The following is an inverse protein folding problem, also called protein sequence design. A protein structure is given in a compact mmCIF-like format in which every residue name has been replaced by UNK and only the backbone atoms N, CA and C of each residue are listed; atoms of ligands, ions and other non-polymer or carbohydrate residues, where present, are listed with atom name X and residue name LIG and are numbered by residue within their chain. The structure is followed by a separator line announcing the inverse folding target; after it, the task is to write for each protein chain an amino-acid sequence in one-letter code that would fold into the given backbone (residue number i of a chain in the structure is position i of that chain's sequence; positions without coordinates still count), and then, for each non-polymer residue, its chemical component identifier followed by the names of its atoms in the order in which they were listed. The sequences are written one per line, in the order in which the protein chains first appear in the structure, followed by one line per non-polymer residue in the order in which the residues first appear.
data_IF_285711710429
#
_entry.id   IF_285711710429
#
_cell.length_a   1.000
_cell.length_b   1.000
_cell.length_c   1.000
_cell.angle_alpha   90.00
_cell.angle_beta   90.00
_cell.angle_gamma   90.00
#
_symmetry.space_group_name_H-M   'P 1'
#
loop_
_entity.id
_entity.type
_entity.pdbx_description
1 polymer ?
#
# COMPACT_ATOMS: atom_id res chain seq x y z
N UNK A 1 6.40 -0.43 -8.38
CA UNK A 1 4.95 -1.48 -7.91
C UNK A 1 5.69 -2.52 -6.79
N UNK A 2 6.73 -3.04 -7.02
CA UNK A 2 7.06 -4.52 -6.47
C UNK A 2 7.33 -4.22 -4.83
N UNK A 3 8.34 -3.16 -4.25
CA UNK A 3 8.54 -2.58 -3.36
C UNK A 3 6.87 -2.19 -2.46
N UNK A 4 6.41 -1.40 -3.38
CA UNK A 4 4.81 -0.73 -2.03
C UNK A 4 3.87 -1.85 -2.25
N UNK A 5 4.14 -3.05 -3.27
CA UNK A 5 3.31 -4.02 -2.75
C UNK A 5 3.97 -5.00 -1.68
N UNK A 6 5.32 -5.12 -1.35
CA UNK A 6 6.09 -5.92 -0.36
C UNK A 6 5.81 -5.12 0.95
N UNK A 7 5.60 -3.98 0.95
CA UNK A 7 5.16 -2.70 2.46
C UNK A 7 4.13 -3.25 2.84
N UNK A 8 3.10 -3.10 1.85
CA UNK A 8 1.52 -3.58 2.45
C UNK A 8 1.56 -4.72 2.86
N UNK A 9 1.84 -5.69 1.96
CA UNK A 9 1.90 -7.35 2.31
C UNK A 9 2.61 -7.96 3.68
N UNK A 10 3.72 -7.27 4.42
CA UNK A 10 4.40 -7.26 5.36
C UNK A 10 3.35 -6.56 6.44
N UNK A 11 3.22 -5.13 6.17
CA UNK A 11 2.24 -4.54 7.42
C UNK A 11 0.83 -5.01 7.19
N UNK A 12 0.39 -5.53 6.46
CA UNK A 12 -1.16 -6.55 6.31
C UNK A 12 -0.76 -7.51 7.52
N UNK A 13 0.31 -7.98 7.69
CA UNK A 13 0.58 -9.69 8.17
C UNK A 13 0.43 -8.64 9.85
N UNK A 14 1.01 -7.55 9.63
CA UNK A 14 1.56 -7.37 11.02
C UNK A 14 -0.02 -7.41 11.86
N UNK A 15 -1.13 -6.03 10.93
CA UNK A 15 -1.84 -6.05 11.46
C UNK A 15 -2.93 -7.37 12.18
N UNK A 16 -2.81 -8.31 11.08
CA UNK A 16 -3.56 -10.01 11.45
C UNK A 16 -3.27 -10.18 12.27
N UNK A 17 -1.42 -10.43 12.28
CA UNK A 17 -1.12 -10.74 13.79
C UNK A 17 -1.47 -10.16 15.07
N UNK A 18 -1.71 -8.18 15.03
CA UNK A 18 -2.30 -7.59 16.16
C UNK A 18 -3.43 -8.36 16.39
N UNK A 19 -4.58 -7.95 15.80
CA UNK A 19 -5.87 -8.70 15.30
C UNK A 19 -5.80 -9.98 16.24
N UNK A 20 -5.33 -11.25 15.48
CA UNK A 20 -4.95 -12.44 16.18
C UNK A 20 -4.32 -12.71 17.68
N UNK A 21 -3.99 -11.76 17.86
CA UNK A 21 -3.86 -11.44 19.29
C UNK A 21 -4.78 -10.92 20.72
N UNK A 22 -5.46 -10.12 20.01
CA UNK A 22 -6.13 -9.68 20.51
C UNK A 22 -6.42 -7.85 20.86
N UNK A 23 -4.74 -7.29 20.14
CA UNK A 23 -4.49 -6.37 20.31
C UNK A 23 -4.96 -5.05 19.92
N UNK A 24 -5.83 -5.04 18.57
CA UNK A 24 -6.70 -4.62 18.24
C UNK A 24 -8.12 -5.25 17.78
N UNK A 25 -9.23 -4.29 17.91
CA UNK A 25 -10.30 -4.38 17.08
C UNK A 25 -10.45 -4.98 15.90
N UNK A 26 -11.99 -5.27 15.52
CA UNK A 26 -11.73 -5.49 13.74
C UNK A 26 -12.35 -4.09 13.31
N UNK A 27 -12.82 -3.09 14.11
CA UNK A 27 -13.00 -1.99 13.38
C UNK A 27 -11.62 -1.43 13.22
N UNK A 28 -10.81 -0.92 14.13
CA UNK A 28 -9.74 -0.91 14.41
C UNK A 28 -8.70 -1.30 13.23
N UNK A 29 -8.31 -2.91 12.99
CA UNK A 29 -7.65 -3.60 12.23
C UNK A 29 -7.99 -3.16 10.72
N UNK A 30 -9.65 -2.64 10.15
CA UNK A 30 -10.31 -2.25 9.22
C UNK A 30 -9.54 -1.08 8.31
N UNK A 31 -9.47 -0.06 9.75
CA UNK A 31 -9.43 1.20 9.78
C UNK A 31 -7.64 1.44 9.29
N UNK A 32 -6.81 0.41 9.75
CA UNK A 32 -5.37 0.60 9.47
C UNK A 32 -5.01 -0.09 7.62
N UNK A 33 -6.36 -0.75 7.65
CA UNK A 33 -5.96 -1.82 6.31
C UNK A 33 -6.81 -0.80 5.41
N UNK A 34 -7.48 0.11 5.44
CA UNK A 34 -7.70 1.06 4.63
C UNK A 34 -6.90 2.15 4.03
N UNK A 35 -6.59 2.44 5.17
CA UNK A 35 -5.00 3.29 5.03
C UNK A 35 -4.25 3.03 3.89
N UNK A 36 -3.50 2.02 4.82
CA UNK A 36 -2.46 1.40 3.99
C UNK A 36 -2.76 0.89 2.48
N UNK A 37 -4.30 0.39 2.08
CA UNK A 37 -4.49 -0.05 0.37
C UNK A 37 -4.92 1.42 -0.05
N UNK A 38 -4.92 2.75 -0.11
CA UNK A 38 -5.26 3.81 -0.21
C UNK A 38 -3.50 4.44 -0.69
N UNK A 39 -2.69 4.39 0.24
CA UNK A 39 -0.95 4.39 0.36
C UNK A 39 -0.43 3.45 -0.71
N UNK A 40 -0.82 1.98 -1.16
CA UNK A 40 -0.51 1.57 -2.27
C UNK A 40 -1.04 2.08 -3.39
N UNK A 41 -2.66 2.79 -3.94
CA UNK A 41 -3.29 3.09 -4.78
C UNK A 41 -2.37 4.63 -5.12
N UNK A 42 -2.48 5.33 -4.18
CA UNK A 42 -1.28 6.32 -4.23
C UNK A 42 0.41 6.14 -4.84
N UNK A 43 0.88 4.95 -4.76
CA UNK A 43 2.06 4.81 -5.14
C UNK A 43 1.84 4.20 -6.51
N UNK A 44 1.21 3.15 -6.51
CA UNK A 44 0.90 2.51 -7.88
C UNK A 44 0.14 4.40 -9.08
N UNK A 45 -0.17 4.51 -8.69
CA UNK A 45 -0.53 6.13 -9.79
C UNK A 45 0.45 6.62 -9.79
N UNK A 46 1.39 6.91 -8.57
CA UNK A 46 2.95 7.73 -8.76
C UNK A 46 3.81 6.84 -9.96
N UNK A 47 3.61 5.48 -10.10
CA UNK A 47 4.21 4.57 -10.57
C UNK A 47 4.23 4.62 -11.56
N UNK A 48 2.50 4.80 -12.60
CA UNK A 48 2.28 5.15 -13.73
C UNK A 48 2.75 6.89 -14.37
N UNK A 49 2.40 7.63 -13.46
CA UNK A 49 2.81 8.62 -13.76
C UNK A 49 4.55 9.06 -13.97
N UNK A 50 5.10 8.44 -14.05
CA UNK A 50 6.53 8.34 -13.90
C UNK A 50 7.31 7.69 -14.94
N UNK A 51 6.13 6.41 -15.61
CA UNK A 51 6.22 6.14 -16.81
C UNK A 51 6.10 6.85 -17.76
N UNK A 52 5.05 8.08 -17.77
CA UNK A 52 4.48 8.79 -18.58
C UNK A 52 5.24 9.90 -19.13
N UNK A 53 6.25 10.45 -18.14
CA UNK A 53 7.37 11.37 -18.16
C UNK A 53 8.19 11.39 -18.79
N UNK A 54 8.96 9.90 -19.16
CA UNK A 54 10.12 9.72 -19.78
C UNK A 54 10.30 9.35 -21.25
N UNK A 55 8.31 9.57 -21.78
CA UNK A 55 8.58 9.35 -23.14
C UNK A 55 8.61 10.64 -23.87
N UNK A 56 8.47 12.00 -23.78
CA UNK A 56 8.22 13.07 -24.52
C UNK A 56 10.05 14.02 -24.59
N UNK A 57 10.51 13.32 -25.45
CA UNK A 57 11.76 13.48 -25.67
C UNK A 57 12.66 12.75 -27.11
N UNK A 58 12.34 12.79 -27.99
CA UNK A 58 12.80 13.04 -29.52
C UNK A 58 11.77 13.26 -30.83
N UNK A 59 12.37 14.88 -31.12
CA UNK A 59 12.06 15.42 -32.52
C UNK A 59 12.19 16.75 -32.23
#
# INVERSE_FOLDING_TARGET
MNEAVSRFLAGADDVYGDYDRGYVDADAALSVLSSRIDDLRDAAEAVESAEADDGAGDE
#
